data_IF_117323258623
#
_entry.id   IF_117323258623
#
_cell.length_a   1.000
_cell.length_b   1.000
_cell.length_c   1.000
_cell.angle_alpha   90.00
_cell.angle_beta   90.00
_cell.angle_gamma   90.00
#
_symmetry.space_group_name_H-M   'P 1'
#
loop_
_entity.id
_entity.type
_entity.pdbx_description
1 polymer ?
#
# COMPACT_ATOMS: atom_id res chain seq x y z
N UNK A 1 -7.00 7.54 9.45
CA UNK A 1 -6.42 8.07 9.60
C UNK A 1 -4.85 8.20 9.06
N UNK A 2 -5.10 9.74 8.61
CA UNK A 2 -4.08 9.67 7.57
C UNK A 2 -2.68 9.63 8.00
N UNK A 3 -1.77 9.24 7.69
CA UNK A 3 -0.79 8.75 6.77
C UNK A 3 0.02 9.06 8.20
N UNK A 4 0.55 9.01 9.75
CA UNK A 4 1.10 8.92 10.74
C UNK A 4 3.06 9.12 10.27
N UNK A 5 3.03 9.39 9.06
CA UNK A 5 4.24 9.22 8.26
C UNK A 5 5.03 10.37 8.84
N UNK A 6 6.35 10.20 9.77
CA UNK A 6 6.72 11.06 10.13
C UNK A 6 7.52 11.12 8.81
N UNK A 7 8.69 12.18 8.87
CA UNK A 7 9.72 11.97 7.25
C UNK A 7 10.48 11.26 6.98
N UNK A 8 10.77 10.11 8.38
CA UNK A 8 11.64 9.14 8.67
C UNK A 8 11.10 7.75 8.05
N UNK A 9 9.95 7.63 7.82
CA UNK A 9 8.96 6.13 7.66
C UNK A 9 8.45 6.65 5.78
N UNK A 10 8.67 7.97 5.45
CA UNK A 10 8.68 8.27 3.59
C UNK A 10 9.85 8.04 3.33
N UNK A 11 11.20 7.66 4.23
CA UNK A 11 12.85 7.45 3.28
C UNK A 11 12.44 6.06 3.41
N UNK A 12 12.20 5.15 4.53
CA UNK A 12 12.24 4.02 4.37
C UNK A 12 11.09 3.26 3.39
N UNK A 13 9.89 3.78 3.12
CA UNK A 13 8.87 3.30 2.17
C UNK A 13 9.53 3.16 0.78
N UNK A 14 10.27 4.34 0.72
CA UNK A 14 10.34 5.28 -0.58
C UNK A 14 11.69 4.33 -1.30
N UNK A 15 12.39 3.92 -0.15
CA UNK A 15 13.78 2.92 -0.63
C UNK A 15 12.99 1.33 -0.67
N UNK A 16 12.03 0.53 -0.61
CA UNK A 16 11.92 -0.40 -0.38
C UNK A 16 10.79 -0.37 -1.61
N UNK A 17 9.72 0.44 -2.15
CA UNK A 17 8.77 0.28 -3.05
C UNK A 17 9.41 -0.03 -4.80
N UNK A 18 11.08 0.19 -5.04
CA UNK A 18 11.25 -0.64 -6.47
C UNK A 18 11.17 -2.04 -5.89
N UNK A 19 11.54 -2.60 -4.57
CA UNK A 19 11.71 -3.90 -4.98
C UNK A 19 10.69 -4.64 -4.41
N UNK A 20 9.73 -4.37 -3.98
CA UNK A 20 8.48 -5.09 -3.89
C UNK A 20 7.78 -5.28 -5.12
N UNK A 21 6.70 -7.21 -5.17
CA UNK A 21 6.15 -6.97 -6.64
C UNK A 21 5.14 -6.43 -5.79
N UNK A 22 4.13 -6.53 -5.23
CA UNK A 22 2.85 -5.98 -4.57
C UNK A 22 2.90 -5.28 -3.70
N UNK A 23 1.73 -4.28 -3.57
CA UNK A 23 2.01 -3.27 -2.61
C UNK A 23 -0.01 -3.75 -1.75
N UNK A 24 0.11 -3.97 -0.47
CA UNK A 24 -0.96 -4.55 0.10
C UNK A 24 -1.55 -2.87 1.25
N UNK A 25 -2.62 -2.41 1.43
CA UNK A 25 -2.73 -1.43 1.61
C UNK A 25 -4.00 -1.74 2.47
N UNK A 26 -4.22 -1.19 3.44
CA UNK A 26 -5.85 -0.78 3.82
C UNK A 26 -6.59 0.47 3.43
N UNK A 27 -7.50 1.00 2.86
CA UNK A 27 -8.53 1.79 2.98
C UNK A 27 -7.86 3.03 3.39
N UNK A 28 -8.32 3.16 4.98
CA UNK A 28 -7.40 4.18 5.39
C UNK A 28 -6.44 4.50 5.67
N UNK A 29 -4.97 3.89 5.14
CA UNK A 29 -3.83 4.19 5.35
C UNK A 29 -3.42 4.85 3.61
N UNK A 30 -4.34 5.25 2.69
CA UNK A 30 -4.03 5.73 1.48
C UNK A 30 -5.27 6.66 1.05
N UNK A 31 -5.56 7.40 2.47
CA UNK A 31 -6.66 8.45 2.34
C UNK A 31 -5.71 9.68 1.73
N UNK A 32 -4.73 9.92 1.29
CA UNK A 32 -3.71 10.97 0.61
C UNK A 32 -3.64 10.21 -0.61
N UNK A 33 -3.77 9.49 -1.16
CA UNK A 33 -3.64 8.47 -2.64
C UNK A 33 -1.99 8.59 -3.03
N UNK A 34 -0.63 8.08 -1.78
CA UNK A 34 -0.04 8.55 -2.63
C UNK A 34 0.67 6.85 -2.61
N UNK A 35 0.23 5.86 -2.29
CA UNK A 35 0.70 4.40 -2.07
C UNK A 35 -0.20 4.04 -3.78
N UNK A 36 -1.47 5.11 -4.44
CA UNK A 36 -1.88 5.09 -5.67
C UNK A 36 -0.99 5.34 -6.74
N UNK A 37 -0.70 6.77 -6.10
CA UNK A 37 0.71 7.64 -7.28
C UNK A 37 1.84 6.39 -7.27
N UNK A 38 2.34 6.15 -5.99
CA UNK A 38 3.78 5.49 -6.10
C UNK A 38 3.71 4.14 -6.99
N UNK A 39 2.45 2.98 -6.83
CA UNK A 39 2.25 2.08 -8.10
C UNK A 39 1.68 1.79 -9.16
N UNK A 40 0.72 3.22 -9.38
CA UNK A 40 0.99 3.85 -10.87
C UNK A 40 2.58 4.02 -11.17
N UNK A 41 3.58 4.98 -10.74
CA UNK A 41 4.76 5.17 -11.67
C UNK A 41 5.89 4.23 -11.40
N UNK A 42 5.79 3.27 -10.55
CA UNK A 42 6.64 2.10 -10.66
C UNK A 42 5.69 0.73 -11.49
N UNK A 43 4.52 1.03 -12.04
CA UNK A 43 4.05 -0.18 -12.52
C UNK A 43 3.49 -1.65 -11.37
N UNK A 44 3.26 -1.44 -10.43
CA UNK A 44 3.63 -2.27 -9.41
C UNK A 44 1.99 -2.40 -9.05
N UNK A 45 1.57 -3.43 -8.61
CA UNK A 45 0.40 -3.75 -8.20
C UNK A 45 -0.23 -3.59 -7.22
N UNK A 46 -1.15 -2.81 -6.85
CA UNK A 46 -1.38 -2.04 -5.79
C UNK A 46 -3.33 -2.94 -4.97
N UNK A 47 -3.10 -3.35 -3.98
CA UNK A 47 -4.36 -4.19 -3.29
C UNK A 47 -4.78 -3.48 -2.44
N UNK A 48 -5.74 -2.77 -2.31
CA UNK A 48 -6.47 -1.91 -1.34
C UNK A 48 -7.78 -2.79 -0.57
N UNK A 49 -7.93 -2.72 0.68
CA UNK A 49 -8.90 -3.77 1.37
C UNK A 49 -9.28 -2.62 2.36
N UNK A 50 -10.54 -2.78 2.46
CA UNK A 50 -11.22 -2.14 3.72
C UNK A 50 -10.67 -2.21 4.74
N UNK A 51 -10.40 -3.28 5.92
CA UNK A 51 -9.48 -3.61 6.80
C UNK A 51 -8.76 -4.89 6.87
N UNK A 52 -7.85 -4.64 8.05
CA UNK A 52 -7.46 -5.79 8.44
C UNK A 52 -7.75 -7.64 8.38
N UNK A 53 -9.08 -7.56 8.93
CA UNK A 53 -9.96 -8.53 9.12
C UNK A 53 -10.21 -9.36 7.79
N UNK A 54 -10.51 -8.20 6.85
CA UNK A 54 -10.59 -8.55 5.55
C UNK A 54 -9.58 -9.05 4.55
N UNK A 55 -8.34 -9.00 5.20
CA UNK A 55 -7.39 -9.26 4.11
C UNK A 55 -7.15 -10.99 3.44
N UNK A 56 -7.37 -11.99 4.22
CA UNK A 56 -7.53 -13.19 4.66
C UNK A 56 -8.87 -13.58 2.80
N UNK A 57 -9.77 -13.29 2.99
CA UNK A 57 -10.87 -13.03 1.82
C UNK A 57 -10.19 -12.80 0.80
N UNK A 58 -9.79 -11.70 1.03
CA UNK A 58 -9.23 -11.21 -0.42
C UNK A 58 -8.26 -12.06 -1.47
N UNK A 59 -7.06 -12.02 -0.60
CA UNK A 59 -6.07 -13.15 -0.78
C UNK A 59 -6.44 -14.15 -1.18
N UNK A 60 -7.03 -15.08 -1.04
CA UNK A 60 -7.95 -16.60 -1.04
C UNK A 60 -8.34 -16.03 -2.60
N UNK A 61 -8.79 -14.83 -3.13
CA UNK A 61 -9.30 -14.68 -4.75
C UNK A 61 -8.49 -14.28 -5.49
N UNK A 62 -7.07 -14.18 -4.79
CA UNK A 62 -5.88 -13.92 -6.26
C UNK A 62 -5.39 -14.96 -6.90
N UNK A 63 -5.58 -16.18 -5.77
CA UNK A 63 -5.41 -17.71 -6.24
C UNK A 63 -6.29 -18.30 -7.65
#
# INVERSE_FOLDING_TARGET
>A
MARRTDASDEASIKVMMPLVDIILLIEDSNSDGFFTDYAKKLAKELIVIKDALTIGAKVAKLQ
#
